data_IF_279542968082
#
_entry.id   IF_279542968082
#
_cell.length_a   1.000
_cell.length_b   1.000
_cell.length_c   1.000
_cell.angle_alpha   90.00
_cell.angle_beta   90.00
_cell.angle_gamma   90.00
#
_symmetry.space_group_name_H-M   'P 1'
#
loop_
_entity.id
_entity.type
_entity.pdbx_description
1 polymer ?
#
# COMPACT_ATOMS: atom_id res chain seq x y z
N UNK A 1 -37.98 1.46 -10.06
CA UNK A 1 -36.25 1.58 -10.50
C UNK A 1 -35.42 0.79 -9.39
N UNK A 2 -35.10 -0.44 -9.94
CA UNK A 2 -34.34 -1.06 -8.77
C UNK A 2 -32.56 -0.60 -9.16
N UNK A 3 -32.38 -0.29 -7.46
CA UNK A 3 -30.69 -0.12 -7.71
C UNK A 3 -30.19 -1.65 -7.82
N UNK A 4 -29.74 -1.62 -9.01
CA UNK A 4 -28.70 -2.55 -9.77
C UNK A 4 -27.29 -1.99 -8.69
N UNK A 5 -27.08 -3.19 -7.92
CA UNK A 5 -25.92 -2.92 -6.20
C UNK A 5 -24.81 -2.96 -7.81
N UNK A 6 -24.05 -1.91 -7.67
CA UNK A 6 -22.72 -1.78 -8.38
C UNK A 6 -22.07 -3.01 -8.21
N UNK A 7 -21.39 -3.58 -9.39
CA UNK A 7 -20.87 -5.45 -9.42
C UNK A 7 -19.52 -4.69 -8.07
N UNK A 8 -19.40 -5.55 -7.64
CA UNK A 8 -18.20 -5.53 -6.77
C UNK A 8 -16.76 -6.41 -7.89
N UNK A 9 -16.18 -4.94 -7.79
CA UNK A 9 -15.17 -5.03 -8.61
C UNK A 9 -13.42 -5.99 -8.59
N UNK A 10 -13.29 -6.05 -6.45
CA UNK A 10 -12.45 -6.19 -6.32
C UNK A 10 -12.20 -6.11 -5.19
N UNK A 11 -11.20 -6.22 -4.42
CA UNK A 11 -10.67 -6.09 -2.76
C UNK A 11 -9.36 -5.41 -3.28
N UNK A 12 -8.74 -4.52 -2.25
CA UNK A 12 -7.38 -4.15 -1.92
C UNK A 12 -6.78 -4.46 -0.53
N UNK A 13 -6.03 -5.28 -0.51
CA UNK A 13 -5.37 -5.16 0.97
C UNK A 13 -4.51 -4.44 1.65
N UNK A 14 -4.70 -3.25 2.55
CA UNK A 14 -3.00 -2.52 2.95
C UNK A 14 -2.70 -3.05 4.34
N UNK A 15 -1.81 -2.28 4.50
CA UNK A 15 -1.36 -2.26 5.84
C UNK A 15 -0.13 -0.54 6.27
N UNK A 16 -0.74 0.01 7.43
CA UNK A 16 0.30 1.14 8.02
C UNK A 16 0.98 0.53 8.52
N UNK A 17 2.19 0.63 8.83
CA UNK A 17 2.95 0.29 9.61
C UNK A 17 3.91 1.76 9.74
N UNK A 18 3.80 2.60 10.59
CA UNK A 18 4.41 3.42 11.41
C UNK A 18 3.72 4.75 10.99
N UNK A 19 3.99 5.82 11.91
CA UNK A 19 2.68 6.93 12.01
C UNK A 19 2.45 7.86 10.75
N UNK A 20 3.55 7.90 9.95
CA UNK A 20 4.03 8.75 8.67
C UNK A 20 2.69 7.89 7.68
N UNK A 21 2.93 6.36 7.86
CA UNK A 21 1.76 5.77 6.71
C UNK A 21 0.22 5.90 6.94
N UNK A 22 -0.14 6.59 8.30
CA UNK A 22 -1.50 6.11 8.44
C UNK A 22 -2.11 5.77 10.03
N UNK A 23 -0.83 4.89 10.39
CA UNK A 23 -1.52 3.95 11.52
C UNK A 23 -1.96 4.61 12.66
N UNK A 24 -3.26 4.65 12.66
CA UNK A 24 -3.72 5.09 14.43
C UNK A 24 -3.62 4.16 15.46
N UNK A 25 -3.48 2.54 15.33
CA UNK A 25 -3.43 2.22 16.41
C UNK A 25 -2.46 0.94 16.20
N UNK A 26 -1.31 1.52 17.28
CA UNK A 26 0.37 0.83 17.29
C UNK A 26 0.00 -0.65 16.93
N UNK A 27 -0.71 -1.45 16.67
CA UNK A 27 -0.30 -3.21 16.71
C UNK A 27 -0.53 -3.00 15.25
N UNK A 28 0.02 -4.85 14.32
CA UNK A 28 -0.49 -4.91 12.99
C UNK A 28 -1.62 -5.35 13.01
N UNK A 29 -2.54 -4.23 11.88
CA UNK A 29 -3.49 -5.11 11.24
C UNK A 29 -3.44 -4.50 9.79
N UNK A 30 -4.45 -5.42 9.57
CA UNK A 30 -4.59 -5.02 7.87
C UNK A 30 -6.10 -4.66 7.70
N UNK A 31 -6.01 -3.67 6.31
CA UNK A 31 -7.46 -3.29 6.05
C UNK A 31 -8.16 -4.36 4.83
N UNK A 32 -8.93 -4.58 4.81
CA UNK A 32 -9.29 -5.08 3.71
C UNK A 32 -10.44 -4.41 2.63
N UNK A 33 -10.53 -3.50 2.05
CA UNK A 33 -11.35 -3.04 1.67
C UNK A 33 -11.99 -3.38 0.11
N UNK A 34 -13.17 -3.70 0.10
CA UNK A 34 -14.25 -3.68 -1.04
C UNK A 34 -13.96 -2.37 -2.10
N UNK A 35 -13.94 -2.93 -3.42
CA UNK A 35 -13.59 -1.75 -4.23
C UNK A 35 -15.18 -2.31 -5.37
N UNK A 36 -15.45 -0.92 -6.17
CA UNK A 36 -16.51 -1.17 -6.97
C UNK A 36 -16.00 -0.10 -8.27
N UNK A 37 -16.45 -0.10 -9.35
CA UNK A 37 -16.24 0.17 -10.26
C UNK A 37 -16.39 2.05 -10.50
N UNK A 38 -17.09 2.61 -9.32
CA UNK A 38 -17.62 3.34 -9.51
C UNK A 38 -17.11 4.57 -8.06
N UNK A 39 -16.82 3.68 -7.50
CA UNK A 39 -16.40 4.57 -5.82
C UNK A 39 -15.08 5.17 -5.77
N UNK A 40 -14.55 5.39 -7.15
CA UNK A 40 -13.41 6.06 -7.43
C UNK A 40 -12.62 5.95 -6.31
N UNK A 41 -12.14 4.83 -5.78
CA UNK A 41 -11.27 4.49 -4.88
C UNK A 41 -9.56 4.51 -5.16
N UNK A 42 -8.52 5.16 -5.66
CA UNK A 42 -7.49 4.76 -6.09
C UNK A 42 -6.18 4.81 -5.44
N UNK A 43 -5.55 3.57 -4.82
CA UNK A 43 -4.81 3.48 -3.97
C UNK A 43 -3.26 3.69 -4.51
N UNK A 44 -3.22 4.45 -6.06
CA UNK A 44 -1.76 4.63 -6.67
C UNK A 44 -1.88 5.93 -6.40
N UNK A 45 -0.48 6.25 -6.17
CA UNK A 45 0.69 7.71 -6.03
C UNK A 45 -0.10 8.16 -7.44
N UNK A 46 -0.42 9.75 -7.80
CA UNK A 46 -1.26 10.37 -8.77
C UNK A 46 0.93 10.93 -9.16
N UNK A 47 0.92 10.80 -8.59
CA UNK A 47 2.15 11.84 -8.77
C UNK A 47 3.83 10.68 -8.50
N UNK A 48 5.17 11.32 -9.55
CA UNK A 48 5.93 10.54 -9.02
C UNK A 48 6.81 10.80 -7.51
N UNK A 49 7.53 10.30 -7.08
CA UNK A 49 8.00 10.80 -5.80
C UNK A 49 9.25 11.72 -6.27
N UNK A 50 9.79 13.11 -5.38
CA UNK A 50 10.63 13.41 -5.83
C UNK A 50 11.84 12.93 -4.65
N UNK A 51 11.74 12.15 -3.81
CA UNK A 51 12.59 11.91 -3.07
C UNK A 51 13.62 10.67 -3.63
N UNK A 52 15.41 11.29 -4.01
CA UNK A 52 16.32 10.40 -4.40
C UNK A 52 16.80 9.39 -3.78
N UNK A 53 17.03 8.21 -4.11
CA UNK A 53 17.36 7.56 -3.36
C UNK A 53 18.82 7.69 -3.84
N UNK A 54 19.65 7.58 -2.89
CA UNK A 54 21.74 7.53 -3.57
C UNK A 54 21.94 6.07 -3.86
N UNK A 55 23.00 5.96 -4.65
CA UNK A 55 23.80 4.63 -5.00
C UNK A 55 22.86 3.52 -5.85
N UNK A 56 23.56 2.39 -6.09
CA UNK A 56 22.37 1.16 -6.36
C UNK A 56 21.92 0.94 -5.23
N UNK A 57 20.47 1.24 -5.65
CA UNK A 57 19.16 0.47 -4.47
C UNK A 57 19.50 -0.87 -4.50
N UNK A 58 19.45 -1.78 -5.73
CA UNK A 58 19.46 -2.46 -6.13
C UNK A 58 20.59 -3.82 -5.08
N UNK A 59 21.59 -3.31 -5.21
CA UNK A 59 22.88 -3.69 -4.43
C UNK A 59 22.81 -3.53 -2.86
N UNK A 60 22.33 -2.41 -2.59
CA UNK A 60 22.12 -2.33 -1.02
C UNK A 60 21.00 -3.65 -0.39
N UNK A 61 19.97 -3.82 -1.06
CA UNK A 61 18.93 -4.25 -0.67
C UNK A 61 19.08 -5.93 -0.98
N UNK A 62 20.24 -6.12 -2.21
CA UNK A 62 20.60 -7.69 -2.36
C UNK A 62 21.70 -7.55 -0.74
N UNK A 63 22.42 -6.83 -0.74
CA UNK A 63 23.48 -6.62 0.48
C UNK A 63 22.86 -7.19 1.77
N UNK A 64 21.74 -6.70 2.23
CA UNK A 64 20.65 -6.76 3.50
C UNK A 64 19.81 -7.94 3.47
N UNK A 65 19.70 -8.47 2.52
CA UNK A 65 19.06 -9.70 2.41
C UNK A 65 19.77 -10.99 2.62
N UNK A 66 21.36 -10.94 2.35
CA UNK A 66 21.90 -11.54 2.47
C UNK A 66 22.82 -11.68 3.51
N UNK A 67 22.70 -10.59 4.78
CA UNK A 67 23.29 -9.62 6.03
C UNK A 67 22.37 -11.54 6.78
N UNK A 68 23.12 -11.43 7.86
CA UNK A 68 22.91 -13.19 8.85
C UNK A 68 22.15 -11.68 9.62
N UNK A 69 21.01 -12.14 10.00
CA UNK A 69 19.37 -11.47 11.47
C UNK A 69 20.94 -11.40 12.10
N UNK A 70 20.73 -10.19 12.97
CA UNK A 70 21.16 -9.92 14.47
C UNK A 70 20.48 -10.60 15.17
#
# INVERSE_FOLDING_TARGET
MGRQGSRRGGVVVLNASGPETGQSVPHLHFHVVPCWSDDQATFWPADRSAHQVAGPVYDGLAAALTAPSA
#
